data_IF_920317057347
#
_entry.id   IF_920317057347
#
_cell.length_a   1.000
_cell.length_b   1.000
_cell.length_c   1.000
_cell.angle_alpha   90.00
_cell.angle_beta   90.00
_cell.angle_gamma   90.00
#
_symmetry.space_group_name_H-M   'P 1'
#
loop_
_entity.id
_entity.type
_entity.pdbx_description
1 polymer ?
#
# COMPACT_ATOMS: atom_id res chain seq x y z
N UNK A 1 -15.75 41.15 -29.36
CA UNK A 1 -14.44 41.10 -28.35
C UNK A 1 -14.70 40.54 -27.05
N UNK A 2 -16.27 40.35 -26.64
CA UNK A 2 -16.80 39.12 -25.15
C UNK A 2 -16.41 38.00 -25.35
N UNK A 3 -16.61 37.27 -26.41
CA UNK A 3 -16.43 35.90 -26.76
C UNK A 3 -15.06 35.46 -26.41
N UNK A 4 -13.97 35.88 -27.00
CA UNK A 4 -12.48 35.58 -26.32
C UNK A 4 -11.69 35.55 -25.03
N UNK A 5 -12.18 36.72 -24.38
CA UNK A 5 -12.36 36.43 -23.15
C UNK A 5 -13.08 35.53 -22.00
N UNK A 6 -14.24 35.30 -22.64
CA UNK A 6 -14.90 34.33 -22.07
C UNK A 6 -14.38 32.53 -21.99
N UNK A 7 -13.76 32.58 -23.51
CA UNK A 7 -12.91 31.00 -24.10
C UNK A 7 -11.63 31.04 -23.41
N UNK A 8 -11.02 32.59 -22.87
CA UNK A 8 -9.91 32.59 -22.43
C UNK A 8 -9.85 32.03 -21.03
N UNK A 9 -11.05 32.33 -20.27
CA UNK A 9 -11.16 31.82 -18.67
C UNK A 9 -11.76 30.45 -18.68
N UNK A 10 -12.29 29.99 -19.60
CA UNK A 10 -12.92 28.43 -19.77
C UNK A 10 -11.73 27.54 -19.68
N UNK A 11 -10.71 28.06 -20.45
CA UNK A 11 -9.18 27.51 -20.29
C UNK A 11 -8.53 27.23 -19.58
N UNK A 12 -8.63 28.56 -18.80
CA UNK A 12 -7.73 28.87 -17.49
C UNK A 12 -8.27 28.16 -16.71
N UNK A 13 -9.47 28.03 -16.34
CA UNK A 13 -10.50 27.15 -15.25
C UNK A 13 -10.40 25.53 -15.78
N UNK A 14 -10.40 25.38 -16.89
CA UNK A 14 -10.28 23.75 -16.69
C UNK A 14 -8.74 22.97 -16.87
N UNK A 15 -7.65 24.04 -17.52
CA UNK A 15 -6.23 24.30 -17.23
C UNK A 15 -6.06 23.66 -14.97
N UNK A 16 -6.63 24.39 -14.53
CA UNK A 16 -6.88 24.25 -13.09
C UNK A 16 -7.44 23.31 -12.40
N UNK A 17 -8.33 22.95 -13.01
CA UNK A 17 -9.46 21.49 -12.57
C UNK A 17 -8.38 20.35 -12.99
N UNK A 18 -7.63 20.26 -14.30
CA UNK A 18 -6.84 19.25 -15.11
C UNK A 18 -5.35 19.17 -13.96
N UNK A 19 -4.87 20.79 -13.90
CA UNK A 19 -3.99 20.38 -12.36
C UNK A 19 -4.54 20.09 -10.53
N UNK A 20 -5.80 20.18 -10.23
CA UNK A 20 -5.75 20.21 -9.19
C UNK A 20 -6.21 18.03 -9.55
N UNK A 21 -6.98 17.55 -10.64
CA UNK A 21 -7.14 16.23 -10.62
C UNK A 21 -5.85 15.48 -10.58
N UNK A 22 -4.39 16.55 -11.14
CA UNK A 22 -3.37 15.29 -11.53
C UNK A 22 -2.77 15.82 -10.01
N UNK A 23 -2.88 16.25 -9.06
CA UNK A 23 -2.32 16.83 -7.58
C UNK A 23 -3.18 15.77 -6.50
N UNK A 24 -4.28 15.30 -7.07
CA UNK A 24 -4.87 14.19 -6.21
C UNK A 24 -4.35 12.63 -6.84
N UNK A 25 -4.43 12.66 -8.10
CA UNK A 25 -3.75 11.67 -8.95
C UNK A 25 -2.29 11.29 -8.33
N UNK A 26 -1.45 12.23 -8.05
CA UNK A 26 0.28 12.47 -7.40
C UNK A 26 -0.43 11.62 -6.27
N UNK A 27 -1.02 12.40 -5.12
CA UNK A 27 -1.44 11.92 -4.05
C UNK A 27 -1.71 10.11 -3.95
N UNK A 28 -2.33 9.73 -4.18
CA UNK A 28 -3.26 8.39 -4.89
C UNK A 28 -1.74 7.63 -5.17
N UNK A 29 -1.01 7.94 -5.79
CA UNK A 29 -0.28 7.21 -6.86
C UNK A 29 0.89 7.02 -5.58
N UNK A 30 1.06 7.90 -4.83
CA UNK A 30 2.30 8.48 -3.61
C UNK A 30 2.07 7.52 -2.27
N UNK A 31 0.67 7.29 -2.62
CA UNK A 31 -0.20 7.01 -0.87
C UNK A 31 0.47 7.75 0.17
N UNK A 32 -0.14 8.89 0.07
CA UNK A 32 -0.07 10.55 0.75
C UNK A 32 -1.49 10.53 1.21
N UNK A 33 -1.72 9.50 2.10
CA UNK A 33 -3.53 9.54 2.59
C UNK A 33 -3.61 10.78 3.54
N UNK A 34 -2.73 11.17 4.13
CA UNK A 34 -2.70 12.73 4.96
C UNK A 34 -3.13 13.74 4.09
N UNK A 35 -2.00 14.20 3.37
CA UNK A 35 -2.33 15.13 1.28
C UNK A 35 -3.90 14.64 1.14
N UNK A 36 -3.66 13.54 1.25
CA UNK A 36 -5.35 13.51 0.30
C UNK A 36 -6.76 14.23 0.83
N UNK A 37 -6.61 13.52 1.88
CA UNK A 37 -7.60 14.34 3.01
C UNK A 37 -7.72 15.74 2.95
N UNK A 38 -6.27 16.68 3.65
CA UNK A 38 -6.57 17.63 3.01
C UNK A 38 -6.57 18.48 1.95
N UNK A 39 -6.47 17.61 0.52
CA UNK A 39 -6.66 18.24 -0.79
C UNK A 39 -7.99 17.80 -0.78
N UNK A 40 -8.77 16.84 -0.73
CA UNK A 40 -10.22 17.10 -0.84
C UNK A 40 -11.05 17.94 -0.06
N UNK A 41 -10.73 17.91 1.42
CA UNK A 41 -11.15 18.71 2.50
C UNK A 41 -11.17 20.41 1.72
N UNK A 42 -10.25 20.48 1.65
CA UNK A 42 -9.58 21.78 0.97
C UNK A 42 -10.59 22.05 -0.74
N UNK A 43 -10.86 21.24 -1.14
CA UNK A 43 -11.67 21.27 -2.46
C UNK A 43 -13.28 21.67 -2.03
N UNK A 44 -13.58 20.57 -1.30
CA UNK A 44 -14.76 20.52 -0.93
C UNK A 44 -15.27 21.97 -0.15
N UNK A 45 -14.55 23.00 0.61
CA UNK A 45 -14.49 24.22 0.97
C UNK A 45 -14.54 25.04 -0.12
N UNK A 46 -13.51 25.17 -0.79
CA UNK A 46 -13.81 26.26 -1.89
C UNK A 46 -14.76 26.21 -3.22
N UNK A 47 -14.85 24.72 -3.12
CA UNK A 47 -16.35 24.18 -4.45
C UNK A 47 -16.79 23.42 -3.99
N UNK A 48 -16.96 23.32 -2.94
CA UNK A 48 -18.26 22.01 -2.53
C UNK A 48 -18.26 20.43 -2.63
N UNK A 49 -18.60 19.70 -2.23
CA UNK A 49 -18.53 18.59 -1.96
C UNK A 49 -19.14 17.43 -3.21
N UNK A 50 -19.89 18.53 -4.35
CA UNK A 50 -20.06 17.90 -5.73
C UNK A 50 -18.70 17.91 -6.22
N UNK A 51 -17.74 18.97 -6.34
CA UNK A 51 -17.07 19.36 -7.07
C UNK A 51 -15.52 18.15 -6.41
N UNK A 52 -15.13 18.26 -5.45
CA UNK A 52 -14.30 17.29 -4.73
C UNK A 52 -14.57 16.12 -5.22
N UNK A 53 -15.78 15.77 -4.75
CA UNK A 53 -16.14 13.97 -5.49
C UNK A 53 -16.06 14.07 -7.22
N UNK A 54 -16.17 14.44 -8.08
CA UNK A 54 -15.77 14.45 -9.23
C UNK A 54 -14.27 14.66 -9.34
N UNK A 55 -13.45 15.55 -8.99
CA UNK A 55 -12.29 15.47 -9.22
C UNK A 55 -11.67 14.20 -8.44
N UNK A 56 -12.56 13.39 -7.54
CA UNK A 56 -11.55 12.24 -7.14
C UNK A 56 -11.91 11.07 -7.73
N UNK A 57 -13.38 11.42 -8.45
CA UNK A 57 -14.03 10.39 -9.51
C UNK A 57 -12.95 10.07 -11.00
N UNK A 58 -12.46 11.61 -11.10
CA UNK A 58 -11.51 11.60 -12.39
C UNK A 58 -9.62 11.22 -12.16
N UNK A 59 -10.02 11.07 -10.49
CA UNK A 59 -8.11 11.11 -10.78
C UNK A 59 -8.15 9.58 -11.02
N UNK A 60 -8.73 8.81 -10.85
CA UNK A 60 -8.88 7.18 -11.52
C UNK A 60 -8.14 7.22 -12.89
N UNK A 61 -8.31 7.96 -13.88
CA UNK A 61 -8.04 8.19 -14.76
C UNK A 61 -6.88 8.54 -15.71
N UNK A 62 -6.36 9.10 -14.28
CA UNK A 62 -4.91 9.27 -14.54
C UNK A 62 -3.48 9.01 -14.44
N UNK A 63 -2.83 9.94 -15.00
CA UNK A 63 -1.32 9.18 -14.81
C UNK A 63 -0.38 9.84 -13.95
N UNK A 64 0.12 9.17 -12.72
CA UNK A 64 1.11 10.09 -11.79
C UNK A 64 2.09 9.79 -12.20
N UNK A 65 3.03 10.46 -11.83
CA UNK A 65 4.78 10.91 -12.08
C UNK A 65 5.31 9.35 -11.64
N UNK A 66 6.18 8.66 -12.23
CA UNK A 66 6.67 7.78 -11.98
C UNK A 66 8.01 7.81 -10.76
N UNK A 67 8.10 7.00 -10.10
CA UNK A 67 9.28 7.32 -9.08
C UNK A 67 10.65 6.62 -9.82
N UNK A 68 11.52 7.62 -9.60
CA UNK A 68 12.70 7.50 -9.95
C UNK A 68 13.18 5.88 -11.02
N UNK A 69 13.23 5.16 -9.86
CA UNK A 69 13.54 4.02 -10.33
C UNK A 69 12.47 2.69 -11.23
N UNK A 70 11.61 3.27 -11.28
CA UNK A 70 10.68 3.09 -12.49
C UNK A 70 11.26 3.54 -14.01
N UNK A 71 11.55 2.59 -14.84
CA UNK A 71 11.64 2.64 -16.37
C UNK A 71 10.37 3.57 -16.84
N UNK A 72 10.20 4.75 -16.91
CA UNK A 72 9.37 5.34 -17.74
C UNK A 72 9.24 7.07 -17.09
N UNK A 73 9.15 7.83 -17.39
CA UNK A 73 8.20 9.26 -17.12
C UNK A 73 7.02 8.88 -16.13
N UNK A 74 6.30 8.31 -16.37
CA UNK A 74 4.61 8.15 -15.91
C UNK A 74 3.86 6.94 -15.55
N UNK A 75 2.92 6.80 -14.63
CA UNK A 75 2.37 5.39 -14.45
C UNK A 75 0.77 5.37 -14.57
N UNK A 76 0.12 4.51 -15.09
CA UNK A 76 -0.96 4.67 -15.05
C UNK A 76 -1.78 4.31 -13.04
N UNK A 77 -2.44 4.88 -12.98
CA UNK A 77 -3.20 4.77 -11.58
C UNK A 77 -3.79 3.30 -11.02
N UNK A 78 -2.75 2.67 -10.42
CA UNK A 78 -3.63 1.09 -10.36
C UNK A 78 -4.77 1.13 -9.29
N UNK A 79 -5.69 -0.21 -9.81
CA UNK A 79 -6.99 0.50 -9.84
C UNK A 79 -7.19 -0.32 -7.86
N UNK A 80 -6.52 -1.39 -7.75
CA UNK A 80 -6.82 -1.17 -5.66
C UNK A 80 -5.86 -0.59 -5.16
N UNK A 81 -4.95 -0.21 -6.10
CA UNK A 81 -3.94 1.64 -4.96
C UNK A 81 -5.35 2.33 -4.66
N UNK A 82 -5.80 2.52 -5.92
CA UNK A 82 -7.00 3.69 -5.81
C UNK A 82 -8.15 3.61 -4.93
N UNK A 83 -8.60 2.10 -5.14
CA UNK A 83 -9.56 1.93 -4.52
C UNK A 83 -9.13 1.59 -2.58
N UNK A 84 -7.63 1.17 -2.12
CA UNK A 84 -7.04 1.21 -1.27
C UNK A 84 -7.00 3.02 -0.17
N UNK A 85 -7.10 3.70 -1.33
CA UNK A 85 -6.37 5.02 -0.83
C UNK A 85 -7.96 5.53 -0.51
N UNK A 86 -8.93 5.68 -1.56
CA UNK A 86 -10.41 6.17 -1.20
C UNK A 86 -11.00 5.38 0.36
N UNK A 87 -10.84 4.23 0.50
CA UNK A 87 -11.09 3.60 1.85
C UNK A 87 -10.45 4.11 2.63
N UNK A 88 -9.34 4.23 2.61
CA UNK A 88 -8.69 5.02 3.44
C UNK A 88 -9.20 6.42 4.33
N UNK A 89 -9.74 7.18 2.70
CA UNK A 89 -9.68 8.61 3.00
C UNK A 89 -11.24 8.62 3.64
N UNK A 90 -12.02 7.43 3.57
CA UNK A 90 -13.22 7.60 4.13
C UNK A 90 -13.46 6.23 5.39
N UNK A 91 -12.03 6.43 6.09
CA UNK A 91 -12.14 5.89 7.46
C UNK A 91 -12.49 4.17 7.16
N UNK A 92 -11.99 3.62 6.20
CA UNK A 92 -12.60 2.11 6.23
C UNK A 92 -11.34 0.93 5.45
N UNK A 93 -9.96 1.99 6.02
CA UNK A 93 -9.05 0.77 5.61
C UNK A 93 -9.19 -0.61 6.48
N UNK A 94 -8.76 -1.67 5.45
CA UNK A 94 -8.92 -2.90 6.43
C UNK A 94 -10.35 -3.70 5.86
N UNK A 95 -11.31 -2.92 5.42
CA UNK A 95 -12.57 -3.21 4.40
C UNK A 95 -12.43 -3.03 2.69
N UNK A 96 -11.48 -2.89 2.24
CA UNK A 96 -11.44 -2.99 0.66
C UNK A 96 -11.49 -3.92 -0.01
N UNK A 97 -11.78 -5.46 0.11
CA UNK A 97 -12.24 -6.46 -0.20
C UNK A 97 -13.88 -6.41 -0.23
N UNK A 98 -14.40 -5.85 0.34
CA UNK A 98 -15.97 -5.46 0.14
C UNK A 98 -16.44 -5.83 -1.22
N UNK A 99 -17.16 -6.70 -1.87
CA UNK A 99 -17.95 -6.76 -3.22
C UNK A 99 -18.94 -5.57 -3.55
N UNK A 100 -18.37 -4.50 -3.83
CA UNK A 100 -19.09 -3.43 -4.35
C UNK A 100 -18.07 -2.69 -5.39
N UNK A 101 -18.81 -1.81 -6.50
CA UNK A 101 -17.66 -1.03 -7.45
C UNK A 101 -17.32 0.11 -6.75
N UNK A 102 -15.84 0.73 -7.05
CA UNK A 102 -15.88 1.96 -6.44
C UNK A 102 -16.39 2.97 -7.00
N UNK A 103 -16.91 2.93 -8.36
CA UNK A 103 -17.76 3.90 -8.81
C UNK A 103 -18.96 4.21 -8.76
N UNK A 104 -19.76 2.64 -8.37
CA UNK A 104 -20.84 2.61 -7.31
C UNK A 104 -20.85 3.24 -6.10
N UNK A 105 -19.89 3.07 -5.57
CA UNK A 105 -19.74 3.68 -3.78
C UNK A 105 -19.55 5.15 -3.78
N UNK A 106 -18.75 5.66 -5.11
CA UNK A 106 -18.09 7.33 -4.89
C UNK A 106 -19.96 7.50 -5.80
N UNK A 107 -21.01 6.73 -6.45
CA UNK A 107 -22.34 7.47 -6.69
C UNK A 107 -23.24 7.61 -6.27
N UNK A 108 -23.20 7.01 -5.04
CA UNK A 108 -23.89 6.88 -3.91
C UNK A 108 -23.55 8.00 -2.71
N UNK A 109 -22.32 8.71 -2.90
CA UNK A 109 -21.89 10.21 -2.45
C UNK A 109 -22.30 11.31 -2.60
N UNK A 110 -23.07 11.34 -4.49
CA UNK A 110 -23.70 12.40 -4.95
C UNK A 110 -24.51 13.28 -4.45
N UNK A 111 -25.32 11.86 -3.58
CA UNK A 111 -26.38 12.70 -2.61
C UNK A 111 -26.06 13.46 -1.22
N UNK A 112 -24.92 13.24 -0.90
CA UNK A 112 -24.19 14.21 0.57
C UNK A 112 -23.96 15.52 0.07
N UNK A 113 -24.15 16.24 1.45
CA UNK A 113 -23.86 17.58 1.46
C UNK A 113 -22.16 18.24 1.62
N UNK A 114 -21.80 16.94 2.43
CA UNK A 114 -20.07 17.16 2.67
C UNK A 114 -19.30 15.78 2.81
N UNK A 115 -18.42 16.01 2.97
CA UNK A 115 -16.84 14.88 3.17
C UNK A 115 -17.53 14.04 4.58
N UNK A 116 -18.00 14.65 5.72
CA UNK A 116 -18.59 14.26 7.13
C UNK A 116 -19.56 13.13 6.66
N UNK A 117 -20.46 13.37 5.46
CA UNK A 117 -21.53 12.93 5.59
C UNK A 117 -21.70 11.59 4.64
N UNK A 118 -20.54 12.15 3.40
CA UNK A 118 -19.81 10.94 2.21
C UNK A 118 -19.65 9.89 3.34
N UNK A 119 -18.68 10.07 4.15
CA UNK A 119 -17.85 8.88 5.23
C UNK A 119 -18.84 8.24 5.88
N UNK A 120 -19.73 8.92 6.49
CA UNK A 120 -20.75 8.48 7.61
C UNK A 120 -21.56 7.34 6.42
N UNK A 121 -22.26 8.11 5.18
CA UNK A 121 -22.65 7.01 3.92
C UNK A 121 -21.48 6.07 3.96
N UNK A 122 -20.43 5.78 3.34
CA UNK A 122 -19.64 4.92 2.64
C UNK A 122 -19.49 3.80 3.73
N UNK A 123 -19.16 4.56 4.84
CA UNK A 123 -18.73 3.17 5.77
C UNK A 123 -20.14 2.59 6.22
N UNK A 124 -21.13 3.11 6.35
CA UNK A 124 -22.76 2.38 6.77
C UNK A 124 -22.78 1.46 5.32
N UNK A 125 -22.78 1.91 4.09
CA UNK A 125 -22.87 0.74 2.56
C UNK A 125 -21.45 0.03 2.94
N UNK A 126 -20.00 -0.12 2.96
CA UNK A 126 -19.37 -1.12 3.37
C UNK A 126 -19.47 -1.97 4.83
N UNK A 127 -19.51 -1.56 5.61
CA UNK A 127 -20.15 -2.44 6.93
C UNK A 127 -21.00 -3.41 6.57
N UNK A 128 -22.24 -2.54 5.92
CA UNK A 128 -23.07 -3.52 5.55
C UNK A 128 -22.64 -4.84 4.61
N UNK A 129 -22.23 -4.27 3.59
CA UNK A 129 -21.63 -5.51 2.65
C UNK A 129 -20.71 -6.41 3.32
N UNK A 130 -19.50 -5.62 3.57
CA UNK A 130 -18.37 -6.55 4.25
C UNK A 130 -19.31 -7.79 5.25
N UNK A 131 -20.34 -7.61 6.50
CA UNK A 131 -20.92 -8.43 7.31
C UNK A 131 -21.33 -9.08 6.41
N UNK A 132 -22.26 -8.96 5.13
CA UNK A 132 -23.03 -10.13 3.98
C UNK A 132 -21.89 -10.69 4.08
N UNK A 133 -20.38 -10.48 3.50
CA UNK A 133 -19.49 -11.51 2.68
C UNK A 133 -18.61 -11.85 3.96
N UNK A 134 -18.12 -11.68 4.75
CA UNK A 134 -17.70 -12.25 6.24
C UNK A 134 -18.82 -13.49 7.10
N UNK A 135 -20.03 -13.21 6.85
CA UNK A 135 -21.14 -14.68 7.29
C UNK A 135 -21.38 -15.16 6.26
N UNK A 136 -20.49 -15.13 5.01
CA UNK A 136 -20.97 -16.11 3.79
C UNK A 136 -19.62 -16.86 3.49
N UNK A 137 -18.69 -16.55 4.80
CA UNK A 137 -16.98 -17.43 4.69
C UNK A 137 -16.30 -16.64 3.56
N UNK A 138 -16.92 -15.31 3.08
CA UNK A 138 -15.71 -14.85 2.45
C UNK A 138 -14.56 -13.90 3.23
N UNK A 139 -13.52 -14.02 3.93
CA UNK A 139 -13.13 -12.93 4.90
C UNK A 139 -11.49 -13.14 4.59
N UNK A 140 -10.82 -13.50 3.35
CA UNK A 140 -9.76 -13.11 2.92
C UNK A 140 -9.85 -11.91 2.64
N UNK A 141 -8.51 -11.07 3.23
CA UNK A 141 -7.50 -10.16 3.29
C UNK A 141 -8.68 -9.11 4.13
N UNK A 142 -9.85 -9.51 4.64
CA UNK A 142 -10.61 -8.77 5.72
C UNK A 142 -9.43 -8.12 6.90
N UNK A 143 -9.38 -6.60 7.33
CA UNK A 143 -8.23 -6.87 8.49
C UNK A 143 -9.16 -6.27 9.81
N UNK A 144 -8.95 -6.47 10.77
CA UNK A 144 -9.21 -5.83 11.80
C UNK A 144 -9.12 -4.37 11.79
N UNK A 145 -10.06 -3.65 12.13
CA UNK A 145 -10.14 -2.14 11.95
C UNK A 145 -9.48 -0.88 13.60
N UNK A 146 -8.34 -0.50 13.79
CA UNK A 146 -8.33 -0.09 15.36
C UNK A 146 -9.53 0.91 15.74
N UNK A 147 -10.20 0.81 15.11
CA UNK A 147 -11.50 2.02 15.26
C UNK A 147 -12.37 1.65 16.25
N UNK A 148 -13.28 2.08 17.49
CA UNK A 148 -14.03 1.73 17.88
C UNK A 148 -15.00 1.76 17.51
N UNK A 149 -15.56 2.43 16.38
CA UNK A 149 -17.12 2.51 15.67
C UNK A 149 -16.96 1.31 15.15
N UNK A 150 -16.51 0.05 14.50
CA UNK A 150 -16.66 -1.19 14.26
C UNK A 150 -16.73 -1.76 14.84
N UNK A 151 -16.44 -2.17 16.36
CA UNK A 151 -16.56 -3.09 17.12
C UNK A 151 -16.57 -4.31 17.04
N UNK A 152 -18.31 -4.40 16.32
CA UNK A 152 -18.97 -5.31 16.28
C UNK A 152 -18.48 -6.12 14.83
N UNK A 153 -18.31 -5.34 13.84
CA UNK A 153 -17.29 -5.56 12.54
C UNK A 153 -16.21 -6.63 13.11
N UNK A 154 -15.31 -5.94 13.49
CA UNK A 154 -14.05 -6.29 14.32
C UNK A 154 -14.72 -7.98 15.27
N UNK A 155 -15.30 -8.05 15.69
CA UNK A 155 -15.44 -9.50 16.73
C UNK A 155 -16.36 -10.07 15.44
N UNK A 156 -17.18 -10.03 14.27
CA UNK A 156 -16.80 -10.73 13.20
C UNK A 156 -15.51 -11.38 12.31
N UNK A 157 -14.67 -10.33 12.00
CA UNK A 157 -13.80 -10.69 11.31
C UNK A 157 -12.93 -11.78 12.30
N UNK A 158 -12.49 -11.81 13.65
CA UNK A 158 -12.22 -12.45 14.63
C UNK A 158 -13.11 -13.69 14.85
N UNK A 159 -14.35 -13.76 14.55
CA UNK A 159 -14.96 -14.82 14.45
C UNK A 159 -15.04 -15.50 13.29
N UNK A 160 -15.00 -14.90 12.32
CA UNK A 160 -14.47 -15.56 10.74
C UNK A 160 -12.93 -16.07 10.68
N UNK A 161 -12.43 -15.77 11.44
CA UNK A 161 -10.66 -15.81 11.46
C UNK A 161 -10.49 -17.22 12.29
N UNK A 162 -10.85 -17.32 13.25
CA UNK A 162 -11.08 -18.53 14.61
C UNK A 162 -11.92 -19.77 13.64
N UNK A 163 -12.96 -19.37 12.72
CA UNK A 163 -13.55 -20.32 11.95
C UNK A 163 -12.66 -20.97 11.13
N UNK A 164 -11.91 -20.19 10.19
CA UNK A 164 -10.70 -20.62 9.66
C UNK A 164 -9.62 -21.35 9.69
N UNK A 165 -9.31 -21.15 11.17
CA UNK A 165 -8.29 -21.95 12.21
C UNK A 165 -9.02 -23.59 12.63
N UNK A 166 -10.16 -23.54 12.83
CA UNK A 166 -11.00 -24.49 12.74
C UNK A 166 -11.38 -25.78 11.63
N UNK A 167 -11.48 -24.90 10.42
CA UNK A 167 -11.04 -25.22 9.08
C UNK A 167 -10.05 -26.03 9.04
N UNK A 168 -8.98 -25.03 9.01
CA UNK A 168 -7.36 -25.95 8.77
C UNK A 168 -7.31 -26.75 9.47
N UNK A 169 -7.94 -26.68 10.73
CA UNK A 169 -7.03 -27.93 12.20
C UNK A 169 -7.58 -29.22 11.75
N UNK A 170 -8.94 -29.32 10.55
CA UNK A 170 -9.96 -30.49 10.51
C UNK A 170 -9.05 -30.58 8.79
N UNK A 171 -8.74 -30.32 8.37
CA UNK A 171 -8.15 -30.88 6.59
C UNK A 171 -7.09 -31.78 6.88
N UNK A 172 -7.36 -33.06 6.05
CA UNK A 172 -6.34 -34.08 5.80
C UNK A 172 -5.63 -33.83 4.56
N UNK A 173 -4.02 -33.91 5.66
CA UNK A 173 -3.08 -33.61 4.68
C UNK A 173 -2.46 -34.64 4.36
N UNK A 174 -2.79 -36.04 4.24
CA UNK A 174 -2.31 -37.44 3.84
C UNK A 174 -2.69 -37.56 2.01
N UNK A 175 -0.97 -37.04 1.67
CA UNK A 175 -1.07 -37.48 0.17
C UNK A 175 -0.60 -36.80 -1.12
N UNK A 176 -0.76 -35.47 -0.74
CA UNK A 176 -0.66 -34.23 -1.91
C UNK A 176 -1.79 -33.76 -2.15
N UNK A 177 -1.82 -32.97 -2.17
CA UNK A 177 -1.46 -32.12 -1.39
C UNK A 177 -2.33 -30.47 -2.28
N UNK A 178 -3.44 -30.40 -2.29
CA UNK A 178 -4.43 -28.91 -2.82
C UNK A 178 -4.67 -28.15 -1.85
N UNK A 179 -3.78 -27.20 -1.70
CA UNK A 179 -3.95 -26.12 -0.92
C UNK A 179 -4.71 -24.85 -1.19
N UNK A 180 -5.66 -24.93 -1.90
CA UNK A 180 -6.96 -24.34 -2.63
C UNK A 180 -7.37 -23.91 -1.36
N UNK A 181 -7.83 -24.50 -0.50
CA UNK A 181 -8.72 -24.10 0.58
C UNK A 181 -8.15 -23.59 1.98
N UNK A 182 -6.06 -23.75 1.63
CA UNK A 182 -5.80 -23.02 2.35
C UNK A 182 -5.17 -21.12 2.00
N UNK A 183 -5.15 -21.39 0.88
CA UNK A 183 -5.25 -19.94 0.53
C UNK A 183 -6.66 -19.29 0.33
N UNK A 184 -7.86 -19.83 0.38
CA UNK A 184 -8.84 -19.15 0.94
C UNK A 184 -9.06 -18.90 2.48
N UNK A 185 -7.98 -19.00 3.09
CA UNK A 185 -7.90 -18.19 4.45
C UNK A 185 -7.31 -17.54 4.89
N UNK A 186 -6.86 -16.22 5.55
CA UNK A 186 -5.69 -15.12 5.65
C UNK A 186 -4.68 -15.81 6.10
N UNK A 187 -4.87 -16.91 7.51
CA UNK A 187 -3.93 -17.22 8.15
C UNK A 187 -3.09 -18.59 7.00
N UNK A 188 -3.97 -19.28 6.29
CA UNK A 188 -3.19 -20.03 5.46
C UNK A 188 -1.76 -19.38 4.16
N UNK A 189 -3.03 -18.06 3.57
CA UNK A 189 -2.44 -17.03 2.60
C UNK A 189 -1.37 -16.78 2.99
N UNK A 190 -1.14 -16.64 4.57
CA UNK A 190 0.06 -15.59 4.69
C UNK A 190 0.97 -16.75 4.82
N UNK A 191 1.03 -17.68 6.00
CA UNK A 191 1.97 -18.58 5.74
C UNK A 191 2.37 -19.31 4.85
N UNK A 192 1.49 -19.75 3.16
CA UNK A 192 1.91 -20.00 2.24
C UNK A 192 2.52 -19.33 1.63
N UNK A 193 2.23 -17.79 1.49
CA UNK A 193 3.28 -16.54 1.01
C UNK A 193 4.57 -16.37 1.86
N UNK A 194 4.74 -16.52 2.51
CA UNK A 194 6.08 -16.57 3.89
C UNK A 194 6.52 -17.75 3.33
N UNK A 195 6.41 -19.25 3.45
CA UNK A 195 6.95 -20.32 3.06
C UNK A 195 7.30 -20.32 1.25
N UNK A 196 7.32 -19.19 0.62
CA UNK A 196 6.91 -19.34 -0.54
C UNK A 196 6.66 -20.48 -2.09
N UNK A 197 5.15 -20.79 -0.76
CA UNK A 197 4.58 -21.53 -1.91
C UNK A 197 4.02 -20.95 -3.26
N UNK A 198 4.04 -22.10 -4.07
CA UNK A 198 3.75 -21.34 -5.43
C UNK A 198 2.61 -22.61 -6.18
N UNK A 199 1.20 -21.72 -7.13
CA UNK A 199 0.14 -22.58 -6.87
C UNK A 199 -0.55 -23.51 -6.38
N UNK A 200 -1.29 -23.74 -6.57
CA UNK A 200 -2.46 -24.81 -5.73
C UNK A 200 -2.17 -25.97 -5.26
N UNK A 201 -0.81 -26.48 -5.50
CA UNK A 201 -0.78 -28.03 -5.32
C UNK A 201 0.81 -27.57 -4.89
N UNK A 202 1.58 -28.58 -3.86
CA UNK A 202 3.00 -27.80 -2.95
C UNK A 202 3.54 -29.27 -2.86
N UNK A 203 4.19 -29.79 -3.39
CA UNK A 203 4.82 -30.87 -2.58
C UNK A 203 6.20 -30.55 -1.87
N UNK A 204 6.48 -29.60 -1.75
CA UNK A 204 7.42 -29.02 -0.23
C UNK A 204 7.29 -29.00 0.96
N UNK A 205 7.99 -30.05 1.24
CA UNK A 205 7.79 -30.25 3.13
C UNK A 205 7.75 -29.43 4.11
N UNK A 206 8.62 -28.30 4.08
CA UNK A 206 8.42 -27.49 4.63
C UNK A 206 7.07 -26.40 4.17
N UNK A 207 6.46 -26.68 3.59
CA UNK A 207 5.17 -25.81 3.54
C UNK A 207 4.15 -26.62 4.16
N UNK A 208 4.16 -28.03 4.01
CA UNK A 208 3.14 -29.32 4.41
C UNK A 208 3.59 -29.29 6.25
N UNK A 209 4.72 -28.98 6.73
CA UNK A 209 5.03 -28.80 8.24
C UNK A 209 4.65 -27.35 8.52
N UNK A 210 4.80 -26.52 8.10
CA UNK A 210 3.87 -25.00 8.40
C UNK A 210 2.61 -25.95 8.35
N UNK A 211 1.91 -25.96 7.75
CA UNK A 211 0.72 -25.98 7.46
C UNK A 211 0.40 -26.82 8.91
N UNK A 212 0.85 -27.74 9.01
CA UNK A 212 0.63 -28.77 10.57
C UNK A 212 1.16 -28.48 11.42
N UNK A 213 1.92 -27.02 11.53
CA UNK A 213 2.12 -26.18 12.39
C UNK A 213 0.71 -25.30 12.87
N UNK A 214 0.45 -24.75 12.14
CA UNK A 214 -1.35 -24.07 11.75
C UNK A 214 -2.04 -24.84 12.67
N UNK A 215 -2.01 -26.43 12.42
CA UNK A 215 -3.29 -27.18 12.75
C UNK A 215 -3.12 -27.21 14.27
N UNK A 216 -2.08 -27.34 14.92
CA UNK A 216 -1.70 -27.79 16.27
C UNK A 216 -2.09 -26.62 17.22
N UNK A 217 -2.21 -25.24 16.65
CA UNK A 217 -2.44 -24.37 17.94
C UNK A 217 -3.78 -24.88 18.69
N UNK A 218 -3.60 -24.20 19.63
CA UNK A 218 -4.56 -25.11 20.82
C UNK A 218 -5.59 -24.34 20.86
N UNK A 219 -7.10 -24.73 20.24
CA UNK A 219 -8.18 -24.05 20.40
C UNK A 219 -8.51 -23.54 21.65
N UNK A 220 -8.46 -22.63 21.94
CA UNK A 220 -9.20 -21.68 23.35
C UNK A 220 -10.79 -22.85 23.19
N UNK A 221 -11.44 -23.15 24.24
CA UNK A 221 -12.32 -23.86 24.70
C UNK A 221 -13.62 -23.29 24.03
N UNK A 222 -14.06 -23.89 22.57
CA UNK A 222 -15.90 -23.44 22.37
C UNK A 222 -15.61 -24.15 21.10
N UNK A 223 -16.21 -25.59 21.00
CA UNK A 223 -16.56 -26.75 20.28
C UNK A 223 -18.10 -25.87 19.74
N UNK A 224 -18.45 -24.48 19.77
CA UNK A 224 -19.52 -24.58 18.85
C UNK A 224 -19.94 -24.92 17.34
N UNK A 225 -20.52 -26.40 18.02
CA UNK A 225 -20.83 -26.80 15.84
C UNK A 225 -22.32 -26.04 15.93
N UNK A 226 -21.29 -25.07 15.18
CA UNK A 226 -21.95 -24.23 14.06
C UNK A 226 -21.33 -24.96 12.81
N UNK A 227 -22.77 -25.20 11.66
CA UNK A 227 -22.63 -25.63 10.80
C UNK A 227 -21.19 -25.07 9.88
N UNK A 228 -20.08 -25.95 9.79
CA UNK A 228 -18.89 -25.10 8.60
C UNK A 228 -19.58 -24.37 7.57
N UNK A 229 -20.06 -23.67 7.60
CA UNK A 229 -20.09 -22.78 5.69
C UNK A 229 -18.48 -22.96 5.63
N UNK A 230 -18.50 -23.97 4.13
CA UNK A 230 -17.39 -23.66 3.53
C UNK A 230 -16.82 -22.46 3.27
N UNK A 231 -15.49 -22.51 3.52
CA UNK A 231 -14.67 -21.16 3.03
C UNK A 231 -14.83 -21.08 2.09
N UNK A 232 -14.70 -19.62 1.34
CA UNK A 232 -14.97 -19.14 -0.04
C UNK A 232 -13.81 -18.03 -0.32
N UNK A 233 -13.17 -18.36 -1.70
CA UNK A 233 -12.50 -17.02 -1.90
C UNK A 233 -13.19 -15.39 -1.98
N UNK A 234 -12.43 -14.55 -2.32
CA UNK A 234 -13.18 -13.40 -2.28
C UNK A 234 -14.32 -13.34 -3.52
N UNK A 235 -14.91 -12.89 -3.25
CA UNK A 235 -16.55 -11.99 -4.09
C UNK A 235 -16.20 -11.48 -4.83
N UNK A 236 -15.13 -10.29 -4.70
CA UNK A 236 -14.65 -9.08 -5.29
C UNK A 236 -13.75 -9.52 -6.60
N UNK A 237 -14.01 -9.08 -7.63
CA UNK A 237 -13.27 -9.66 -8.97
C UNK A 237 -11.98 -8.94 -8.87
N UNK A 238 -11.49 -7.65 -8.12
CA UNK A 238 -10.34 -7.29 -7.61
C UNK A 238 -9.44 -8.34 -7.14
N UNK A 239 -9.98 -8.60 -6.28
CA UNK A 239 -9.52 -9.62 -4.77
C UNK A 239 -9.50 -10.97 -5.51
N UNK A 240 -10.44 -11.72 -6.04
CA UNK A 240 -10.12 -12.55 -6.94
C UNK A 240 -8.61 -12.91 -7.64
N UNK A 241 -8.49 -11.51 -8.62
CA UNK A 241 -7.33 -11.43 -9.47
C UNK A 241 -6.37 -11.39 -8.84
N UNK A 242 -6.05 -10.25 -7.39
CA UNK A 242 -4.97 -10.63 -6.79
C UNK A 242 -4.92 -11.79 -6.28
N UNK A 243 -5.59 -12.33 -5.31
CA UNK A 243 -5.05 -13.58 -4.88
C UNK A 243 -4.60 -14.71 -5.90
N UNK A 244 -5.05 -14.77 -7.19
CA UNK A 244 -4.94 -15.39 -8.39
C UNK A 244 -3.44 -14.94 -8.68
N UNK A 245 -3.17 -14.08 -8.58
CA UNK A 245 -1.93 -13.34 -8.81
C UNK A 245 -0.53 -13.64 -7.78
N UNK A 246 -1.06 -13.49 -6.32
CA UNK A 246 -0.48 -14.19 -5.47
C UNK A 246 0.33 -15.79 -5.65
N UNK A 247 -0.93 -16.23 -5.96
CA UNK A 247 -0.98 -18.18 -5.92
C UNK A 247 0.19 -18.04 -6.64
N UNK A 248 -0.07 -17.63 -8.07
CA UNK A 248 0.57 -17.81 -9.46
C UNK A 248 1.96 -17.14 -9.66
N UNK A 249 2.33 -15.90 -8.83
CA UNK A 249 3.26 -15.37 -8.88
C UNK A 249 3.70 -14.32 -9.77
N UNK A 250 2.66 -14.05 -10.60
CA UNK A 250 2.55 -13.10 -11.69
C UNK A 250 2.93 -11.49 -11.03
N UNK A 251 4.56 -11.39 -11.03
CA UNK A 251 4.80 -9.98 -10.58
C UNK A 251 4.09 -8.87 -11.32
N UNK A 252 3.57 -9.28 -13.46
CA UNK A 252 3.11 -8.09 -13.62
C UNK A 252 1.56 -7.58 -13.22
N UNK A 253 0.77 -9.12 -13.21
CA UNK A 253 -0.62 -9.05 -12.49
C UNK A 253 -0.56 -7.78 -11.02
N UNK A 254 0.33 -8.62 -10.27
CA UNK A 254 0.40 -7.85 -9.26
C UNK A 254 1.02 -6.61 -8.79
N UNK A 255 1.56 -5.87 -9.93
CA UNK A 255 2.20 -4.50 -10.10
C UNK A 255 0.84 -3.56 -10.88
N UNK A 256 0.59 -4.13 -11.60
CA UNK A 256 -0.93 -3.28 -12.46
C UNK A 256 -1.81 -3.09 -11.01
N UNK A 257 -2.18 -3.99 -10.44
CA UNK A 257 -2.87 -3.79 -9.21
C UNK A 257 -2.21 -3.15 -8.58
N UNK A 258 -1.19 -2.72 -7.41
CA UNK A 258 -0.61 -1.98 -6.61
C UNK A 258 -1.32 -2.30 -5.53
N UNK A 259 -1.70 -3.17 -5.48
CA UNK A 259 -2.51 -3.37 -3.60
C UNK A 259 -1.14 -3.61 -2.87
N UNK A 260 -1.66 -3.09 -1.64
CA UNK A 260 -0.77 -3.60 -0.37
C UNK A 260 -0.57 -4.48 -0.01
N UNK A 261 -1.53 -5.71 -0.42
CA UNK A 261 -2.14 -7.31 0.21
C UNK A 261 -1.28 -8.17 -0.56
N UNK A 262 -0.48 -7.46 -1.69
CA UNK A 262 0.36 -8.54 -2.24
C UNK A 262 1.75 -8.46 -1.57
N UNK A 263 2.25 -7.95 -0.80
CA UNK A 263 3.29 -7.19 -0.44
C UNK A 263 4.29 -8.54 0.39
N UNK A 264 3.29 -9.14 1.29
CA UNK A 264 4.08 -10.53 1.65
C UNK A 264 5.06 -11.36 0.47
N UNK A 265 3.91 -11.51 -0.51
CA UNK A 265 5.06 -11.87 -1.71
C UNK A 265 5.93 -11.19 -2.29
N UNK A 266 5.82 -10.12 -2.36
CA UNK A 266 6.86 -8.96 -2.81
C UNK A 266 8.06 -9.57 -2.18
N UNK A 267 8.07 -9.44 -0.52
CA UNK A 267 8.83 -9.52 0.34
C UNK A 267 9.65 -10.73 0.41
N UNK A 268 8.48 -11.92 -0.07
CA UNK A 268 9.83 -13.28 -0.29
C UNK A 268 9.99 -12.96 -1.09
N UNK A 269 9.81 -12.52 -2.42
CA UNK A 269 10.44 -12.72 -3.75
C UNK A 269 11.67 -11.64 -3.69
N UNK A 270 11.76 -10.78 -3.04
CA UNK A 270 12.81 -10.19 -2.84
C UNK A 270 13.72 -10.49 -1.99
N UNK A 271 13.60 -11.12 -1.18
CA UNK A 271 14.64 -11.48 -0.29
C UNK A 271 15.35 -13.14 -0.48
N UNK A 272 14.30 -13.90 -1.20
CA UNK A 272 14.70 -14.87 -1.92
C UNK A 272 15.97 -14.34 -3.07
N UNK A 273 15.26 -13.09 -4.27
CA UNK A 273 16.34 -12.56 -5.25
C UNK A 273 17.58 -11.92 -4.59
N UNK A 274 17.58 -11.53 -3.22
CA UNK A 274 19.26 -11.04 -2.78
C UNK A 274 19.67 -12.40 -2.44
N UNK A 275 19.06 -13.63 -1.51
CA UNK A 275 20.02 -14.63 -1.19
C UNK A 275 20.65 -15.43 -2.10
N UNK A 276 20.15 -15.26 -3.36
CA UNK A 276 20.30 -16.26 -4.75
C UNK A 276 21.66 -15.08 -5.28
N UNK A 277 21.26 -13.95 -5.07
CA UNK A 277 22.81 -12.59 -5.83
C UNK A 277 23.69 -12.90 -4.50
N UNK A 278 23.86 -13.13 -3.59
CA UNK A 278 24.75 -13.10 -2.13
C UNK A 278 25.46 -14.70 -2.80
N UNK A 279 24.72 -15.39 -3.24
CA UNK A 279 25.11 -16.90 -3.06
C UNK A 279 26.10 -16.95 -4.36
N UNK A 280 25.49 -16.72 -5.47
CA UNK A 280 26.69 -16.50 -6.60
C UNK A 280 25.78 -15.26 -7.51
N UNK A 281 26.42 -14.18 -7.31
CA UNK A 281 26.72 -13.07 -7.51
C UNK A 281 26.43 -12.71 -9.80
N UNK A 282 25.81 -12.23 -10.26
CA UNK A 282 25.55 -12.07 -11.80
C UNK A 282 25.13 -10.93 -12.20
N UNK A 283 25.24 -10.20 -13.35
CA UNK A 283 23.78 -9.27 -14.03
C UNK A 283 23.12 -9.72 -13.91
N UNK A 284 22.52 -10.59 -13.95
CA UNK A 284 20.91 -11.29 -14.47
C UNK A 284 20.51 -11.40 -13.15
N UNK A 285 20.78 -12.15 -11.53
CA UNK A 285 20.51 -11.95 -10.77
C UNK A 285 20.12 -10.68 -10.13
N UNK A 286 21.63 -9.68 -10.42
CA UNK A 286 21.33 -8.95 -9.81
C UNK A 286 20.03 -7.66 -10.32
N UNK A 287 19.86 -7.91 -11.61
CA UNK A 287 18.76 -6.89 -12.32
C UNK A 287 17.38 -7.81 -11.96
N UNK A 288 17.14 -8.88 -11.46
CA UNK A 288 16.12 -9.42 -10.73
C UNK A 288 16.11 -8.88 -9.32
N UNK A 289 16.94 -8.71 -8.32
CA UNK A 289 17.11 -7.56 -7.13
C UNK A 289 16.08 -6.71 -7.62
N UNK A 290 17.15 -5.62 -8.67
CA UNK A 290 16.44 -4.37 -9.15
C UNK A 290 15.33 -4.29 -9.81
N UNK A 291 14.70 -5.53 -10.25
CA UNK A 291 13.21 -5.27 -10.58
C UNK A 291 12.00 -5.56 -9.40
N UNK A 292 12.99 -6.74 -8.34
CA UNK A 292 11.75 -6.74 -7.06
C UNK A 292 11.73 -5.05 -6.33
N UNK A 293 12.98 -4.89 -6.02
CA UNK A 293 13.00 -3.47 -5.62
C UNK A 293 12.19 -2.49 -5.75
N UNK A 294 11.70 -2.25 -7.59
CA UNK A 294 11.06 -1.97 -8.38
C UNK A 294 9.52 -2.11 -7.90
N UNK A 295 9.25 -3.36 -7.80
CA UNK A 295 7.94 -3.77 -7.36
C UNK A 295 7.00 -3.38 -6.18
N UNK A 296 8.15 -2.94 -5.02
CA UNK A 296 7.83 -2.62 -3.65
C UNK A 296 7.92 -1.03 -4.02
N UNK A 297 8.49 -0.08 -4.82
CA UNK A 297 8.58 1.28 -5.30
C UNK A 297 7.05 1.38 -6.10
N UNK A 298 6.19 0.53 -6.94
CA UNK A 298 5.33 0.30 -7.64
C UNK A 298 3.87 0.15 -6.24
N UNK A 299 4.29 -0.95 -5.44
CA UNK A 299 3.49 -0.86 -4.40
C UNK A 299 2.97 -0.01 -3.56
N UNK A 300 4.42 0.76 -2.98
CA UNK A 300 4.61 1.68 -2.23
C UNK A 300 3.70 1.66 -0.58
N UNK A 301 3.42 0.33 -0.10
CA UNK A 301 3.14 0.07 1.12
C UNK A 301 3.79 0.05 2.12
N UNK A 302 3.61 1.08 3.16
CA UNK A 302 3.82 1.73 4.37
C UNK A 302 5.30 0.53 4.56
N UNK A 303 4.85 -0.59 4.82
CA UNK A 303 5.35 -1.85 5.70
C UNK A 303 6.30 -2.39 4.47
N UNK A 304 6.73 -1.92 3.24
CA UNK A 304 7.94 -2.08 2.55
C UNK A 304 8.96 -1.70 2.84
N UNK A 305 9.22 -0.41 3.93
CA UNK A 305 10.03 0.18 4.17
C UNK A 305 10.95 -0.51 4.90
N UNK A 306 10.27 -1.45 5.73
CA UNK A 306 11.36 -2.44 6.73
C UNK A 306 12.07 -3.16 5.90
N UNK A 307 11.45 -3.98 4.93
CA UNK A 307 12.25 -4.41 3.56
C UNK A 307 13.25 -4.25 3.33
N UNK A 308 12.82 -2.89 2.59
CA UNK A 308 14.33 -1.97 2.08
C UNK A 308 14.97 -1.34 3.21
N UNK A 309 14.55 -1.46 4.29
CA UNK A 309 15.85 -0.97 5.25
C UNK A 309 16.83 -2.00 5.53
N UNK A 310 16.52 -3.10 6.05
CA UNK A 310 17.32 -4.00 6.21
C UNK A 310 18.26 -4.38 4.63
N UNK A 311 17.79 -3.55 3.66
CA UNK A 311 18.29 -4.31 2.40
C UNK A 311 19.35 -2.59 2.35
N UNK A 312 19.05 -1.79 2.75
CA UNK A 312 20.03 -0.79 2.65
C UNK A 312 21.20 -0.71 3.68
N UNK A 313 20.78 -1.72 4.78
CA UNK A 313 21.84 -2.37 5.45
C UNK A 313 23.22 -2.88 5.07
N UNK A 314 22.93 -3.52 3.90
CA UNK A 314 24.18 -4.86 3.33
C UNK A 314 25.44 -3.81 3.39
N UNK A 315 25.89 -5.03 3.28
CA UNK A 315 27.34 -4.70 3.26
C UNK A 315 27.39 -4.54 1.75
N UNK A 316 27.18 -5.12 0.64
CA UNK A 316 27.67 -5.18 -0.97
C UNK A 316 26.46 -3.54 -1.09
N UNK A 317 27.31 -2.75 -1.35
CA UNK A 317 26.58 -1.07 -2.08
C UNK A 317 25.87 -0.93 -2.81
N UNK A 318 26.11 -2.60 -4.21
CA UNK A 318 25.35 -2.66 -5.42
C UNK A 318 23.49 -2.94 -4.88
N UNK A 319 23.79 -3.85 -3.56
CA UNK A 319 22.25 -3.85 -2.92
C UNK A 319 21.75 -2.73 -1.73
N UNK A 320 22.64 -2.41 -1.48
CA UNK A 320 22.22 -1.21 -0.23
C UNK A 320 21.76 0.35 -1.14
N UNK A 321 22.28 0.62 -2.28
CA UNK A 321 22.05 1.80 -3.07
C UNK A 321 20.79 1.83 -3.36
N UNK A 322 19.86 1.01 -4.08
CA UNK A 322 18.75 0.82 -5.10
C UNK A 322 17.93 0.74 -4.05
N UNK A 323 18.35 0.48 -3.07
CA UNK A 323 17.23 0.15 -1.67
C UNK A 323 16.98 1.49 -0.84
N UNK A 324 18.30 2.39 -0.40
CA UNK A 324 18.45 3.66 -0.30
C UNK A 324 17.54 4.64 -1.23
N UNK A 325 17.72 4.28 -2.52
CA UNK A 325 16.76 5.15 -3.49
C UNK A 325 15.62 5.08 -3.28
N UNK A 326 14.56 3.35 -3.27
CA UNK A 326 13.77 3.16 -3.22
C UNK A 326 13.10 3.67 -1.92
N UNK A 327 13.86 3.84 -0.83
CA UNK A 327 13.41 4.28 0.41
C UNK A 327 12.97 5.86 0.39
N UNK A 328 13.50 6.66 -0.79
CA UNK A 328 13.35 8.03 -1.25
C UNK A 328 11.97 8.32 -1.94
N UNK A 329 11.23 7.01 -2.45
CA UNK A 329 10.25 7.24 -2.78
C UNK A 329 8.62 7.06 -2.00
N UNK A 330 8.95 6.85 -0.30
CA UNK A 330 7.92 6.67 0.40
C UNK A 330 8.45 7.92 1.58
N UNK A 331 7.04 8.52 1.68
CA UNK A 331 6.76 9.60 2.29
C UNK A 331 6.21 9.75 3.67
N UNK A 332 6.80 8.78 4.27
CA UNK A 332 6.80 8.52 5.64
C UNK A 332 8.01 8.58 6.42
N UNK A 333 7.59 8.52 8.06
CA UNK A 333 8.62 9.26 8.90
C UNK A 333 9.80 7.87 8.96
N UNK A 334 9.03 6.57 9.22
CA UNK A 334 10.26 5.61 8.98
C UNK A 334 11.12 5.43 8.00
N UNK A 335 10.53 5.75 6.89
CA UNK A 335 11.85 6.09 5.74
C UNK A 335 12.76 7.18 5.59
N UNK A 336 12.64 8.26 6.47
CA UNK A 336 13.13 9.66 6.84
C UNK A 336 14.22 8.99 7.58
N UNK A 337 13.86 8.47 8.93
CA UNK A 337 14.43 7.63 10.15
C UNK A 337 15.54 6.55 9.43
N UNK A 338 15.33 5.75 8.67
CA UNK A 338 16.09 4.78 8.08
C UNK A 338 17.20 5.50 7.33
N UNK A 339 16.79 6.60 6.52
CA UNK A 339 18.23 7.31 5.53
C UNK A 339 18.50 8.13 6.34
N UNK A 340 18.04 8.62 7.61
CA UNK A 340 18.82 9.41 8.97
C UNK A 340 20.14 8.68 9.01
N UNK A 341 19.67 7.44 9.30
CA UNK A 341 20.44 6.31 10.22
C UNK A 341 21.92 6.35 9.66
N UNK A 342 21.27 6.12 7.92
CA UNK A 342 21.95 5.97 7.29
C UNK A 342 23.43 7.09 7.05
N UNK A 343 22.49 8.15 6.63
CA UNK A 343 23.30 9.97 6.82
C UNK A 343 24.19 9.54 7.91
N UNK A 344 24.11 9.71 9.05
CA UNK A 344 24.51 9.71 10.21
C UNK A 344 26.02 8.30 10.38
N UNK A 345 25.97 7.12 9.99
CA UNK A 345 26.64 6.17 10.44
C UNK A 345 27.50 5.49 8.93
N UNK A 346 27.11 5.53 8.21
CA UNK A 346 27.69 5.08 6.54
C UNK A 346 28.88 6.10 6.65
N UNK A 347 29.90 4.98 6.07
CA UNK A 347 31.11 5.70 6.56
C UNK A 347 31.62 5.71 4.48
N UNK A 348 30.49 4.53 3.51
CA UNK A 348 30.79 4.67 2.58
C UNK A 348 30.11 5.91 1.81
N UNK A 349 30.83 6.74 0.29
CA UNK A 349 30.57 7.79 -0.22
C UNK A 349 28.97 7.42 -0.77
N UNK A 350 29.09 6.21 -1.68
CA UNK A 350 27.62 5.94 -2.77
C UNK A 350 26.63 5.85 -2.00
N UNK A 351 26.38 5.49 -0.34
CA UNK A 351 25.32 5.49 0.41
C UNK A 351 25.16 6.72 0.65
N UNK A 352 26.13 7.45 1.12
CA UNK A 352 25.76 9.11 1.62
C UNK A 352 25.40 9.39 0.55
N UNK A 353 25.53 9.49 -0.40
CA UNK A 353 25.13 10.39 -1.93
C UNK A 353 23.27 9.77 -1.93
N UNK A 354 23.53 8.54 -1.60
CA UNK A 354 21.78 7.75 -2.32
C UNK A 354 21.17 8.34 -1.24
N UNK A 355 21.51 8.40 -0.22
CA UNK A 355 20.62 8.35 1.48
C UNK A 355 20.05 10.25 1.37
N UNK A 356 20.83 10.73 0.95
CA UNK A 356 20.89 12.05 1.04
C UNK A 356 20.03 12.37 -0.40
N UNK A 357 20.05 12.25 -1.06
CA UNK A 357 19.50 12.51 -2.46
C UNK A 357 17.87 12.06 -2.00
N UNK A 358 17.95 11.09 -1.58
CA UNK A 358 16.16 10.26 -1.19
C UNK A 358 16.04 11.03 -0.31
N UNK A 359 16.57 11.73 0.82
CA UNK A 359 15.91 12.60 1.99
C UNK A 359 15.43 13.53 1.10
N UNK A 360 16.54 13.84 0.34
CA UNK A 360 15.75 15.63 -0.69
C UNK A 360 14.80 15.46 -1.07
N UNK A 361 14.31 14.17 -1.87
CA UNK A 361 13.51 13.74 -2.84
C UNK A 361 11.76 13.97 -1.70
N UNK A 362 12.02 13.17 -0.86
CA UNK A 362 10.99 13.16 0.39
C UNK A 362 10.67 14.82 1.12
N UNK A 363 12.01 15.52 1.47
CA UNK A 363 11.65 16.56 2.00
C UNK A 363 11.29 17.37 0.52
N UNK A 364 11.07 17.63 -0.59
CA UNK A 364 10.80 18.16 -1.28
C UNK A 364 8.97 17.94 -1.50
N UNK A 365 8.35 17.03 -1.42
CA UNK A 365 6.86 16.81 -2.01
C UNK A 365 6.42 16.62 -0.47
N UNK A 366 7.03 16.22 1.27
CA UNK A 366 6.17 15.93 2.20
C UNK A 366 6.76 16.49 3.40
N UNK A 367 6.09 17.47 3.85
CA UNK A 367 6.43 18.14 5.61
C UNK A 367 7.04 16.99 6.33
N UNK A 368 6.70 15.82 6.41
CA UNK A 368 7.22 14.77 7.33
C UNK A 368 8.41 15.03 7.68
N UNK A 369 9.55 15.09 6.51
CA UNK A 369 10.99 14.86 6.72
C UNK A 369 11.61 15.87 7.55
N UNK A 370 11.14 17.29 7.42
CA UNK A 370 11.81 18.46 7.87
C UNK A 370 12.06 18.55 9.47
N UNK A 371 11.03 18.47 10.51
CA UNK A 371 11.02 17.88 11.44
C UNK A 371 12.45 17.13 12.14
N UNK A 372 12.22 15.76 11.39
CA UNK A 372 13.14 15.14 11.73
C UNK A 372 14.41 15.08 11.24
N UNK A 373 14.94 15.90 9.94
CA UNK A 373 16.07 16.29 9.70
C UNK A 373 16.73 17.59 10.76
N UNK A 374 15.75 18.45 11.42
CA UNK A 374 16.28 19.45 12.01
C UNK A 374 16.72 18.43 13.57
N UNK A 375 15.71 17.76 13.92
CA UNK A 375 16.16 16.76 14.84
C UNK A 375 17.81 16.31 14.81
N UNK A 376 17.23 15.45 13.90
CA UNK A 376 19.48 14.83 13.56
C UNK A 376 19.93 16.01 13.43
N UNK A 377 19.88 17.15 13.15
CA UNK A 377 20.72 18.40 12.88
C UNK A 377 21.81 19.14 14.24
N UNK A 378 20.73 18.93 15.29
CA UNK A 378 20.81 18.98 16.60
C UNK A 378 21.20 18.08 17.72
N UNK A 379 21.38 16.77 17.10
CA UNK A 379 21.76 15.50 17.69
C UNK A 379 23.11 15.43 17.39
N UNK A 380 23.50 14.15 17.70
CA UNK A 380 25.23 13.33 17.19
C UNK A 380 25.51 13.25 15.63
N UNK A 381 24.90 13.64 15.34
CA UNK A 381 24.97 12.97 13.80
C UNK A 381 26.63 13.62 13.21
N UNK A 382 27.81 12.91 12.69
CA UNK A 382 28.46 13.25 11.95
C UNK A 382 28.82 14.21 10.70
N UNK A 383 27.06 14.21 9.95
CA UNK A 383 27.06 14.97 8.79
C UNK A 383 25.91 15.75 9.03
N UNK A 384 25.79 16.62 10.27
CA UNK A 384 25.10 17.81 10.59
C UNK A 384 25.16 19.22 9.28
N UNK A 385 26.58 19.02 8.85
CA UNK A 385 26.61 20.28 7.73
C UNK A 385 26.11 19.81 6.31
N UNK A 386 25.91 18.99 6.13
CA UNK A 386 25.09 18.19 4.95
C UNK A 386 23.59 18.56 5.37
N UNK A 387 22.97 18.08 6.02
CA UNK A 387 21.60 17.89 6.75
C UNK A 387 21.38 19.32 6.94
N UNK A 388 22.10 20.38 7.49
CA UNK A 388 21.95 21.77 7.35
C UNK A 388 21.67 22.39 6.11
N UNK A 389 22.79 21.85 5.10
CA UNK A 389 22.67 22.50 3.65
C UNK A 389 21.35 21.99 3.12
N UNK A 390 20.63 20.56 3.34
CA UNK A 390 19.18 20.08 2.46
C UNK A 390 18.08 20.94 3.18
N UNK A 391 18.61 21.56 4.31
CA UNK A 391 17.39 21.79 5.29
C UNK A 391 16.96 23.59 4.37
N UNK A 392 18.56 24.15 3.97
CA UNK A 392 18.32 25.15 3.16
C UNK A 392 18.03 25.45 1.95
N UNK A 393 17.89 24.23 1.36
CA UNK A 393 17.50 24.47 0.04
C UNK A 393 15.98 24.52 -0.26
N UNK A 394 15.08 25.10 0.46
CA UNK A 394 13.53 25.23 0.85
C UNK A 394 12.68 24.96 -0.37
N UNK A 395 11.95 23.85 -0.46
CA UNK A 395 11.07 23.65 -1.85
C UNK A 395 9.11 23.54 -0.82
N UNK A 396 9.34 23.18 0.10
CA UNK A 396 7.28 23.03 0.60
C UNK A 396 6.93 24.22 0.49
N UNK A 397 7.86 25.32 1.51
CA UNK A 397 7.04 26.90 1.72
C UNK A 397 6.61 27.51 0.81
N UNK A 398 6.35 26.97 -1.09
CA UNK A 398 6.14 27.27 -1.99
C UNK A 398 4.99 27.34 -2.22
N UNK A 399 4.73 25.95 -1.90
CA UNK A 399 3.03 25.72 -2.29
C UNK A 399 2.50 26.28 -0.99
N UNK A 400 2.73 26.42 0.57
CA UNK A 400 1.64 26.81 1.12
C UNK A 400 1.30 27.92 0.71
N UNK A 401 2.05 29.04 0.37
CA UNK A 401 2.13 30.15 -0.19
C UNK A 401 0.52 30.35 -1.28
N UNK A 402 0.28 29.44 -1.55
CA UNK A 402 -1.13 29.28 -2.77
C UNK A 402 -1.69 28.47 -1.22
N UNK A 403 -2.13 28.38 0.08
CA UNK A 403 -3.31 28.00 0.71
C UNK A 403 -3.23 28.93 2.04
N UNK A 404 -2.26 30.05 1.75
CA UNK A 404 -2.85 31.29 2.57
C UNK A 404 -3.25 32.88 1.94
N UNK A 405 -3.46 32.32 0.52
CA UNK A 405 -3.82 33.63 0.80
C UNK A 405 -5.69 33.91 -0.26
#
# INVERSE_FOLDING_TARGET
MPWFLSKVHDIAESAAIESTIQTVADAIGDRRSRDLVDLIGHLEQEHGWPRALEVLASAQKQRYRAPPLIGGPTLSLEILKYREQVFELFSCSGLEPADIDITELLGHLTSCNSLAEASMRFKSLVLAKSREQIAGGDSVFFEVIPNHASEELNHEIERAHLREMEFLSSLDLSGIQDVTSVWFTESGRQLLTDLGAVGYSVSDSRVIDGIRVLQRRPNRESACAHQARGIRGPSNPLYTRLLSSIVLCDTVEMRTLGSRLSLARLDYMLRESVSRYVEAPSSSRYREVLSRVGDHVTVRALESTSTLGLIAKELDVRLAVPALNALGCFHHESSVEILLEQVCNTSRRECLEASLASLQAIHRVSPVAEPLIRSATLGSCKRRSQLRLLLRQQSWTKKTKMYDA
#
